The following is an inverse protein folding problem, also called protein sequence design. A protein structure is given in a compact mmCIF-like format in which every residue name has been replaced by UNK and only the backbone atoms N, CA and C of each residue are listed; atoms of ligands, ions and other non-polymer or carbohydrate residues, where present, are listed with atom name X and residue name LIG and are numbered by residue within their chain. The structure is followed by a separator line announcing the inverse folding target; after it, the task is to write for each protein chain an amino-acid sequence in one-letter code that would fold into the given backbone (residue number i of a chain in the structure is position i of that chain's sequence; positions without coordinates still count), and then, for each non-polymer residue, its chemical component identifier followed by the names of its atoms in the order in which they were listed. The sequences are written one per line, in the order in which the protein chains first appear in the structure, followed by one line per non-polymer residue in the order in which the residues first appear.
data_IF_402848323179
#
_entry.id   IF_402848323179
#
_cell.length_a   1.000
_cell.length_b   1.000
_cell.length_c   1.000
_cell.angle_alpha   90.00
_cell.angle_beta   90.00
_cell.angle_gamma   90.00
#
_symmetry.space_group_name_H-M   'P 1'
#
loop_
_entity.id
_entity.type
_entity.pdbx_description
1 polymer ?
#
# COMPACT_ATOMS: atom_id res chain seq x y z
N UNK A 1 14.76 -19.72 -16.75
CA UNK A 1 13.38 -19.44 -16.37
C UNK A 1 12.62 -20.82 -16.63
N UNK A 2 13.01 -21.77 -15.25
CA UNK A 2 12.43 -23.10 -15.08
C UNK A 2 11.21 -22.91 -13.99
N UNK A 3 11.17 -22.68 -13.37
CA UNK A 3 10.07 -22.23 -11.73
C UNK A 3 9.14 -20.99 -12.28
N UNK A 4 9.14 -20.22 -13.51
CA UNK A 4 7.80 -19.56 -13.85
C UNK A 4 7.45 -19.82 -15.29
N UNK A 5 8.04 -20.84 -16.42
CA UNK A 5 7.55 -21.27 -17.51
C UNK A 5 7.08 -22.59 -17.63
N UNK A 6 8.33 -23.49 -16.47
CA UNK A 6 7.98 -24.82 -16.96
C UNK A 6 8.05 -25.18 -17.94
N UNK A 7 7.91 -26.62 -18.35
CA UNK A 7 8.24 -27.44 -19.95
C UNK A 7 7.34 -27.80 -20.31
N UNK A 8 6.84 -27.96 -21.33
CA UNK A 8 5.84 -28.86 -22.57
C UNK A 8 4.79 -27.93 -22.04
N UNK A 9 4.56 -26.83 -21.30
CA UNK A 9 3.26 -25.91 -21.35
C UNK A 9 2.30 -26.93 -20.07
N UNK A 10 3.24 -27.44 -18.77
CA UNK A 10 2.16 -28.07 -18.34
C UNK A 10 2.91 -27.87 -17.19
N UNK A 11 2.12 -27.23 -16.17
CA UNK A 11 1.93 -26.60 -14.48
C UNK A 11 2.75 -27.74 -14.18
N UNK A 12 3.79 -27.38 -13.04
CA UNK A 12 4.70 -28.54 -12.06
C UNK A 12 5.86 -29.10 -13.32
N UNK A 13 5.58 -29.10 -14.55
CA UNK A 13 6.59 -30.38 -15.58
C UNK A 13 7.81 -29.12 -15.21
N UNK A 14 9.20 -29.52 -14.46
CA UNK A 14 10.33 -28.47 -14.13
C UNK A 14 10.92 -29.53 -13.14
N UNK A 15 12.05 -29.96 -13.12
CA UNK A 15 12.96 -30.58 -12.18
C UNK A 15 12.47 -30.62 -10.73
N UNK A 16 12.42 -29.21 -9.98
CA UNK A 16 12.23 -29.51 -8.56
C UNK A 16 10.32 -29.68 -8.93
N UNK A 17 9.42 -29.31 -9.61
CA UNK A 17 8.40 -29.88 -9.95
C UNK A 17 7.88 -31.25 -9.53
N UNK A 18 8.61 -31.94 -10.26
CA UNK A 18 8.73 -33.02 -10.21
C UNK A 18 9.36 -33.87 -9.21
N UNK A 19 9.96 -33.52 -8.07
CA UNK A 19 10.55 -33.57 -6.95
C UNK A 19 12.24 -34.15 -7.52
N UNK A 20 13.08 -33.89 -8.12
CA UNK A 20 14.29 -33.88 -8.66
C UNK A 20 14.67 -32.45 -8.12
N UNK A 21 16.10 -32.21 -7.48
CA UNK A 21 16.97 -31.20 -7.33
C UNK A 21 17.45 -30.80 -8.47
N UNK A 22 16.92 -28.96 -8.57
CA UNK A 22 17.93 -28.42 -9.24
C UNK A 22 19.14 -28.71 -10.07
N UNK A 23 20.14 -29.10 -11.04
CA UNK A 23 21.29 -29.47 -11.21
C UNK A 23 22.11 -28.18 -11.72
N UNK A 24 21.32 -27.22 -11.89
CA UNK A 24 22.03 -25.62 -12.57
C UNK A 24 22.32 -25.84 -13.82
N UNK A 25 21.82 -26.76 -15.36
CA UNK A 25 22.26 -27.27 -16.24
C UNK A 25 22.40 -25.31 -17.13
N UNK A 26 22.26 -24.49 -16.36
CA UNK A 26 21.93 -23.00 -17.04
C UNK A 26 23.63 -22.47 -16.47
N UNK A 27 23.96 -22.76 -15.22
CA UNK A 27 25.00 -22.27 -14.79
C UNK A 27 26.15 -22.67 -15.06
N UNK A 28 27.22 -21.67 -15.44
CA UNK A 28 28.48 -21.93 -15.87
C UNK A 28 29.02 -22.85 -14.77
N UNK A 29 29.89 -24.11 -14.88
CA UNK A 29 30.76 -24.84 -13.82
C UNK A 29 29.82 -25.02 -12.65
N UNK A 30 28.58 -25.51 -12.79
CA UNK A 30 27.56 -26.24 -12.01
C UNK A 30 27.34 -27.74 -12.53
N UNK A 31 26.55 -27.96 -13.43
CA UNK A 31 26.23 -28.94 -13.91
C UNK A 31 27.83 -29.99 -14.31
N UNK A 32 27.89 -31.02 -13.77
CA UNK A 32 29.27 -31.78 -14.31
C UNK A 32 30.29 -31.89 -13.54
N UNK A 33 30.29 -30.31 -12.23
CA UNK A 33 31.12 -30.06 -11.61
C UNK A 33 31.05 -30.45 -10.55
N UNK A 34 29.51 -30.08 -9.65
CA UNK A 34 28.93 -30.67 -8.49
C UNK A 34 28.07 -31.55 -8.74
N UNK A 35 28.53 -32.22 -7.56
CA UNK A 35 27.52 -33.76 -7.06
C UNK A 35 25.60 -33.17 -6.56
N UNK A 36 25.10 -34.28 -7.14
CA UNK A 36 23.77 -33.89 -7.52
C UNK A 36 23.10 -33.25 -6.14
N UNK A 37 23.83 -34.06 -4.99
CA UNK A 37 23.12 -34.14 -3.74
C UNK A 37 23.94 -32.67 -3.07
N UNK A 38 25.25 -32.15 -3.46
CA UNK A 38 25.93 -31.25 -2.82
C UNK A 38 25.01 -29.89 -2.73
N UNK A 39 25.02 -29.54 -1.43
CA UNK A 39 24.33 -27.99 -1.27
C UNK A 39 25.38 -26.69 -2.22
N UNK A 40 24.25 -25.99 -2.75
CA UNK A 40 24.96 -24.83 -3.21
C UNK A 40 25.17 -23.53 -2.16
N UNK A 41 26.36 -22.63 -2.12
CA UNK A 41 26.49 -21.90 -1.07
C UNK A 41 25.65 -20.51 -1.51
N UNK A 42 24.81 -20.38 -0.47
CA UNK A 42 23.17 -19.35 -0.65
C UNK A 42 24.30 -18.06 -0.68
N UNK A 43 23.56 -17.11 -1.29
CA UNK A 43 24.28 -15.61 -1.61
C UNK A 43 22.95 -14.78 0.15
N UNK A 44 23.52 -14.81 1.08
CA UNK A 44 22.79 -13.97 2.36
C UNK A 44 22.19 -15.40 2.72
N UNK A 45 22.43 -16.38 3.74
CA UNK A 45 21.92 -17.70 4.48
C UNK A 45 20.79 -16.62 5.30
N UNK A 46 21.29 -15.49 5.58
CA UNK A 46 20.13 -14.51 7.11
C UNK A 46 19.00 -14.27 5.94
N UNK A 47 18.05 -13.93 6.76
CA UNK A 47 17.46 -12.55 6.19
C UNK A 47 18.22 -11.16 6.46
N UNK A 48 17.94 -10.27 5.54
CA UNK A 48 18.80 -9.24 6.15
C UNK A 48 17.43 -8.36 7.60
N UNK A 49 18.83 -7.89 8.39
CA UNK A 49 18.03 -8.08 9.85
C UNK A 49 17.33 -5.88 9.70
N UNK A 50 17.47 -5.84 8.53
CA UNK A 50 16.49 -4.19 8.03
C UNK A 50 14.96 -4.62 7.57
N UNK A 51 14.57 -5.48 8.30
CA UNK A 51 12.82 -5.00 7.67
C UNK A 51 12.42 -4.14 8.75
N UNK A 52 11.58 -3.36 7.51
CA UNK A 52 11.13 -1.83 8.40
C UNK A 52 9.88 -2.26 9.69
N UNK A 53 9.76 -1.69 10.30
CA UNK A 53 9.47 -1.92 11.63
C UNK A 53 7.63 -2.10 11.69
N UNK A 54 6.99 -3.02 11.73
CA UNK A 54 5.27 -3.13 11.71
C UNK A 54 4.84 -1.99 12.28
N UNK A 55 5.69 -1.29 13.47
CA UNK A 55 5.07 -0.13 13.77
C UNK A 55 5.42 1.33 13.80
N UNK A 56 5.25 1.72 12.10
CA UNK A 56 5.94 2.66 11.52
C UNK A 56 5.54 4.33 12.51
N UNK A 57 6.23 5.07 13.12
CA UNK A 57 5.73 6.24 13.48
C UNK A 57 4.18 6.62 12.31
N UNK A 58 3.06 7.11 12.92
CA UNK A 58 2.14 7.53 12.11
C UNK A 58 1.89 8.55 12.96
N UNK A 59 2.32 9.65 12.25
CA UNK A 59 2.03 11.31 12.72
C UNK A 59 0.38 10.99 13.29
N UNK A 60 -0.21 10.95 14.53
CA UNK A 60 -1.47 11.74 14.75
C UNK A 60 -2.14 12.99 14.49
N UNK A 61 -3.40 12.89 14.81
CA UNK A 61 -3.82 13.61 14.69
C UNK A 61 -4.01 14.58 15.91
N UNK A 62 -3.28 15.76 15.74
CA UNK A 62 -3.85 16.68 16.70
C UNK A 62 -4.96 17.41 17.89
N UNK A 63 -5.17 16.36 19.01
CA UNK A 63 -6.62 17.21 19.47
C UNK A 63 -6.97 18.18 19.68
N UNK A 64 -5.85 18.82 19.71
CA UNK A 64 -5.92 21.01 20.21
C UNK A 64 -5.87 21.42 18.93
N UNK A 65 -5.35 21.26 18.33
CA UNK A 65 -5.74 21.24 16.39
C UNK A 65 -7.21 21.29 15.86
N UNK A 66 -7.75 19.81 16.12
CA UNK A 66 -8.70 19.96 15.76
C UNK A 66 -10.14 20.20 16.76
N UNK A 67 -9.73 20.51 17.74
CA UNK A 67 -10.74 21.04 18.40
C UNK A 67 -10.69 22.90 18.38
N UNK A 68 -9.85 23.56 18.12
CA UNK A 68 -9.58 24.63 17.58
C UNK A 68 -10.39 24.74 16.09
N UNK A 69 -9.83 24.03 15.38
CA UNK A 69 -10.25 24.21 14.36
C UNK A 69 -11.95 24.10 13.87
N UNK A 70 -12.94 23.00 14.90
CA UNK A 70 -14.01 22.43 14.75
C UNK A 70 -14.46 23.56 15.55
N UNK A 71 -14.22 24.43 16.79
CA UNK A 71 -14.97 25.60 17.05
C UNK A 71 -15.52 26.81 16.00
N UNK A 72 -13.95 26.81 15.12
CA UNK A 72 -13.63 28.05 14.28
C UNK A 72 -15.08 27.68 13.16
N UNK A 73 -14.75 26.75 12.78
CA UNK A 73 -15.85 26.36 11.96
C UNK A 73 -16.98 26.49 12.15
N UNK A 74 -17.65 25.84 13.18
CA UNK A 74 -19.36 25.94 14.18
C UNK A 74 -19.28 27.36 14.01
N UNK A 75 -18.51 28.24 14.72
CA UNK A 75 -19.35 29.43 14.78
C UNK A 75 -18.99 30.11 13.74
N UNK A 76 -18.50 30.36 12.52
CA UNK A 76 -18.98 30.68 10.94
C UNK A 76 -19.90 29.91 10.67
N UNK A 77 -20.28 28.55 10.75
CA UNK A 77 -21.44 28.13 9.96
C UNK A 77 -22.83 28.53 11.09
N UNK A 78 -22.64 28.68 12.19
CA UNK A 78 -23.80 28.73 13.24
C UNK A 78 -24.05 30.54 13.41
N UNK A 79 -22.97 31.56 12.85
CA UNK A 79 -23.20 32.76 12.58
C UNK A 79 -24.18 32.80 11.39
N UNK A 80 -23.71 32.66 10.49
CA UNK A 80 -24.03 32.72 8.84
C UNK A 80 -25.77 32.52 9.06
N UNK A 81 -25.67 31.23 9.89
CA UNK A 81 -27.60 30.44 9.87
C UNK A 81 -28.47 31.10 10.59
N UNK A 82 -27.99 32.49 11.62
CA UNK A 82 -28.55 32.90 12.96
C UNK A 82 -29.00 34.08 11.84
N UNK A 83 -27.93 34.52 11.07
CA UNK A 83 -27.92 35.70 10.42
C UNK A 83 -29.00 35.88 9.13
N UNK A 84 -28.92 34.75 8.63
CA UNK A 84 -29.97 34.27 7.31
C UNK A 84 -31.32 34.33 8.16
N UNK A 85 -31.62 33.64 9.00
CA UNK A 85 -32.66 33.67 9.43
C UNK A 85 -33.63 35.00 10.33
N UNK A 86 -32.61 35.98 10.66
CA UNK A 86 -33.08 37.40 10.75
C UNK A 86 -33.21 38.56 9.79
N UNK A 87 -32.68 37.73 8.57
CA UNK A 87 -33.42 38.53 7.38
C UNK A 87 -34.30 37.97 6.74
N UNK A 88 -34.97 36.56 7.54
CA UNK A 88 -36.08 35.91 6.85
C UNK A 88 -37.36 36.62 7.17
N UNK A 89 -37.42 36.86 8.64
CA UNK A 89 -38.68 37.57 9.51
C UNK A 89 -38.99 38.78 8.95
N UNK A 90 -38.05 39.57 8.28
CA UNK A 90 -38.67 41.26 7.98
C UNK A 90 -38.69 41.04 6.42
N UNK A 91 -40.25 40.78 6.00
CA UNK A 91 -40.38 41.36 4.16
C UNK A 91 -40.08 40.16 3.56
N UNK A 92 -41.26 39.58 3.35
CA UNK A 92 -40.95 39.31 1.64
C UNK A 92 -40.66 40.15 0.69
N UNK A 93 -39.04 40.11 0.34
CA UNK A 93 -38.70 41.12 -0.97
C UNK A 93 -37.40 41.12 -1.15
N UNK A 94 -37.13 40.33 -2.10
CA UNK A 94 -35.46 40.55 -3.12
C UNK A 94 -34.31 40.06 -2.34
N UNK A 95 -33.68 39.37 -3.09
CA UNK A 95 -33.68 39.08 -3.96
C UNK A 95 -32.04 37.91 -4.63
N UNK A 96 -32.61 36.92 -5.00
CA UNK A 96 -31.93 35.72 -5.98
C UNK A 96 -32.42 36.05 -6.73
N UNK A 97 -31.62 36.96 -7.67
CA UNK A 97 -31.73 37.23 -9.16
C UNK A 97 -29.88 37.24 -9.65
N UNK A 98 -29.02 36.66 -10.10
CA UNK A 98 -29.11 35.63 -11.26
C UNK A 98 -27.93 34.96 -11.15
N UNK A 99 -27.57 33.61 -11.38
CA UNK A 99 -25.99 33.36 -12.25
C UNK A 99 -27.43 32.56 -13.09
N UNK A 100 -27.36 32.78 -14.57
CA UNK A 100 -28.06 31.99 -16.06
C UNK A 100 -29.25 33.22 -16.52
#
# INVERSE_FOLDING_TARGET
NCSTQHFNEMPGAWPIGIGHPCVGCTEQNVVFNLPIHETVDIARPTPPDTYPAIDADHGGVSPVATGVGGVVAGALAGGAYMASKKLGDGEADGSTKKGG
#
